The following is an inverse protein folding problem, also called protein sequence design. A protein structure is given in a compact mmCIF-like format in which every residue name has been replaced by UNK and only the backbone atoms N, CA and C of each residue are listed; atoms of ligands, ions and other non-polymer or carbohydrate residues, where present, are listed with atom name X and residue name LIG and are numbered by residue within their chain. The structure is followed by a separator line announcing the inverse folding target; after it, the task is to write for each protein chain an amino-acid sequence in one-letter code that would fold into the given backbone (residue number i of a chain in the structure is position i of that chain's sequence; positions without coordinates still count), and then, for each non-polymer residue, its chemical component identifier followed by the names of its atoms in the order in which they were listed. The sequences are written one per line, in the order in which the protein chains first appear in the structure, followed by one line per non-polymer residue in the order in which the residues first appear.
data_IF_094908415375
#
_entry.id   IF_094908415375
#
_cell.length_a   1.000
_cell.length_b   1.000
_cell.length_c   1.000
_cell.angle_alpha   90.00
_cell.angle_beta   90.00
_cell.angle_gamma   90.00
#
_symmetry.space_group_name_H-M   'P 1'
#
loop_
_entity.id
_entity.type
_entity.pdbx_description
1 polymer ?
#
# COMPACT_ATOMS: atom_id res chain seq x y z
N UNK A 1 -10.77 -1.87 -2.23
CA UNK A 1 -10.81 -0.09 -2.39
C UNK A 1 -10.20 -0.06 -4.12
N UNK A 2 -10.95 0.00 -5.02
CA UNK A 2 -10.05 0.25 -6.39
C UNK A 2 -9.42 1.91 -6.80
N UNK A 3 -8.17 2.19 -7.22
CA UNK A 3 -7.57 3.69 -7.55
C UNK A 3 -8.73 4.62 -8.36
N UNK A 4 -9.69 4.07 -8.90
CA UNK A 4 -10.65 4.69 -9.29
C UNK A 4 -11.54 5.46 -8.27
N UNK A 5 -12.00 4.72 -6.82
CA UNK A 5 -12.47 5.52 -6.48
C UNK A 5 -12.00 6.57 -5.10
N UNK A 6 -10.42 6.31 -4.98
CA UNK A 6 -9.68 7.10 -4.85
C UNK A 6 -9.34 8.03 -5.48
N UNK A 7 -8.65 8.22 -6.51
CA UNK A 7 -8.70 9.30 -8.02
C UNK A 7 -10.43 10.03 -7.67
N UNK A 8 -11.18 10.06 -7.68
CA UNK A 8 -12.53 10.51 -7.47
C UNK A 8 -12.76 11.09 -6.43
N UNK A 9 -12.52 10.13 -5.21
CA UNK A 9 -12.37 11.06 -3.96
C UNK A 9 -11.14 12.11 -3.74
N UNK A 10 -10.01 12.15 -4.02
CA UNK A 10 -9.24 12.78 -3.89
C UNK A 10 -9.50 14.28 -5.07
N UNK A 11 -9.59 14.23 -6.39
CA UNK A 11 -9.80 15.03 -7.27
C UNK A 11 -11.20 16.16 -7.20
N UNK A 12 -12.16 15.04 -6.21
CA UNK A 12 -13.55 15.80 -5.12
C UNK A 12 -12.97 16.92 -4.64
N UNK A 13 -12.77 15.84 -3.57
CA UNK A 13 -11.81 17.20 -2.43
C UNK A 13 -11.43 17.77 -2.53
N UNK A 14 -9.99 18.16 -3.46
CA UNK A 14 -8.95 18.83 -3.27
C UNK A 14 -9.06 20.16 -4.80
N UNK A 15 -10.30 19.97 -5.34
CA UNK A 15 -10.89 20.64 -6.39
C UNK A 15 -11.81 21.78 -5.02
N UNK A 16 -12.59 20.96 -4.34
CA UNK A 16 -13.60 22.17 -3.07
C UNK A 16 -12.64 22.91 -2.22
N UNK A 17 -11.39 21.80 -2.18
CA UNK A 17 -10.08 22.93 -1.38
C UNK A 17 -9.56 23.99 -1.88
N UNK A 18 -9.58 24.01 -3.06
CA UNK A 18 -9.07 24.92 -4.25
C UNK A 18 -6.97 24.49 -3.93
N UNK A 19 -7.02 23.25 -3.84
CA UNK A 19 -5.81 22.98 -3.70
C UNK A 19 -5.01 22.46 -5.30
N UNK A 20 -3.62 23.64 -4.62
CA UNK A 20 -3.07 23.72 -6.43
C UNK A 20 -2.63 21.82 -6.57
N UNK A 21 -2.08 21.98 -8.26
CA UNK A 21 -1.76 20.91 -8.61
C UNK A 21 -0.67 19.29 -7.82
N UNK A 22 0.02 20.11 -7.24
CA UNK A 22 0.88 19.37 -6.52
C UNK A 22 0.45 19.09 -5.35
N UNK A 23 -0.17 19.88 -4.82
CA UNK A 23 -0.88 19.34 -3.45
C UNK A 23 -2.10 18.33 -3.59
N UNK A 24 -2.99 18.58 -4.87
CA UNK A 24 -3.79 17.38 -5.36
C UNK A 24 -3.45 15.73 -5.77
N UNK A 25 -1.88 16.15 -6.25
CA UNK A 25 -1.14 14.75 -6.93
C UNK A 25 -0.61 14.43 -5.39
N UNK A 26 -0.12 15.01 -4.41
CA UNK A 26 0.16 14.48 -3.40
C UNK A 26 -0.91 13.72 -2.02
N UNK A 27 -2.27 14.00 -2.12
CA UNK A 27 -3.05 13.85 -1.62
C UNK A 27 -3.77 12.55 -2.93
N UNK A 28 -3.74 12.58 -4.11
CA UNK A 28 -3.97 11.33 -4.54
C UNK A 28 -2.56 9.89 -4.56
N UNK A 29 -1.74 10.31 -4.56
CA UNK A 29 -1.04 9.65 -4.28
C UNK A 29 -0.90 8.91 -3.14
N UNK A 30 -1.11 9.75 -2.01
CA UNK A 30 -0.87 9.11 -0.82
C UNK A 30 -2.49 8.27 -0.70
N UNK A 31 -3.09 8.66 -1.15
CA UNK A 31 -4.51 7.60 -0.79
C UNK A 31 -4.28 6.65 -1.33
N UNK A 32 -4.15 6.50 -2.49
CA UNK A 32 -4.21 5.77 -3.65
C UNK A 32 -3.72 4.34 -3.67
N UNK A 33 -1.87 4.92 -3.23
CA UNK A 33 -0.57 4.19 -3.48
C UNK A 33 -0.35 3.97 -1.85
N UNK A 34 -0.93 2.89 -1.38
CA UNK A 34 -0.85 2.42 0.08
C UNK A 34 0.35 1.54 0.68
N UNK A 35 0.86 1.15 1.67
CA UNK A 35 1.77 0.08 1.96
C UNK A 35 1.67 -0.99 2.19
N UNK A 36 1.19 -1.96 0.62
CA UNK A 36 0.74 -2.90 0.81
C UNK A 36 1.77 -3.91 0.87
N UNK A 37 3.09 -3.48 0.39
CA UNK A 37 4.05 -4.73 0.53
C UNK A 37 4.82 -4.87 1.48
N UNK A 38 5.50 -3.26 2.09
CA UNK A 38 6.01 -3.38 3.36
C UNK A 38 5.61 -3.48 4.61
N UNK A 39 4.25 -2.95 4.95
CA UNK A 39 3.52 -2.95 6.24
C UNK A 39 2.15 -4.09 6.03
N UNK A 40 1.86 -3.79 4.75
CA UNK A 40 0.74 -4.74 4.30
C UNK A 40 0.97 -5.62 4.27
N UNK A 41 1.64 -6.55 3.86
CA UNK A 41 2.37 -8.18 3.79
C UNK A 41 2.44 -8.28 5.70
N UNK A 42 3.17 -7.84 5.59
CA UNK A 42 3.44 -8.23 7.18
C UNK A 42 2.11 -8.28 8.26
N UNK A 43 1.12 -6.94 8.33
CA UNK A 43 0.14 -7.26 8.94
C UNK A 43 -0.79 -7.80 8.59
N UNK A 44 -0.72 -8.22 7.63
CA UNK A 44 -1.60 -9.93 6.97
C UNK A 44 -1.07 -10.95 7.80
N UNK A 45 0.34 -11.20 8.13
CA UNK A 45 1.12 -12.50 8.14
C UNK A 45 0.77 -12.77 9.59
N UNK A 46 0.63 -11.92 10.33
CA UNK A 46 0.42 -11.03 11.90
C UNK A 46 -1.06 -11.50 12.66
N UNK A 47 -2.09 -10.69 11.56
CA UNK A 47 -3.26 -10.67 11.85
C UNK A 47 -3.76 -11.84 11.18
N UNK A 48 -3.96 -12.41 10.12
CA UNK A 48 -3.95 -13.70 8.79
C UNK A 48 -3.63 -15.07 9.75
N UNK A 49 -2.63 -15.01 10.60
CA UNK A 49 -2.06 -15.97 11.45
C UNK A 49 -2.74 -16.34 12.91
N UNK A 50 -3.28 -14.98 13.65
CA UNK A 50 -3.81 -15.40 14.62
C UNK A 50 -5.28 -15.24 14.28
N UNK A 51 -6.40 -16.20 13.08
CA UNK A 51 -7.38 -16.16 13.09
C UNK A 51 -7.95 -17.59 12.63
N UNK A 52 -8.79 -18.51 13.37
CA UNK A 52 -8.55 -19.53 13.08
C UNK A 52 -9.29 -20.15 12.03
N UNK A 53 -9.63 -19.60 11.31
CA UNK A 53 -10.66 -19.39 9.52
C UNK A 53 -9.81 -19.00 8.84
N UNK A 54 -8.90 -18.77 8.79
CA UNK A 54 -7.69 -18.05 7.86
C UNK A 54 -6.63 -18.55 8.22
N UNK A 55 -5.67 -19.05 7.05
CA UNK A 55 -4.43 -19.27 7.55
C UNK A 55 -3.33 -18.49 7.19
N UNK A 56 -2.07 -18.04 7.69
CA UNK A 56 -1.51 -16.56 7.23
C UNK A 56 -0.81 -17.12 6.25
N UNK A 57 -0.62 -18.39 5.45
CA UNK A 57 -0.33 -18.57 4.09
C UNK A 57 -1.30 -18.14 2.98
N UNK A 58 -2.26 -18.53 3.00
CA UNK A 58 -3.20 -18.01 2.18
C UNK A 58 -3.69 -16.51 1.97
N UNK A 59 -3.44 -16.28 3.29
CA UNK A 59 -3.78 -14.37 3.20
C UNK A 59 -2.70 -13.77 2.49
N UNK A 60 -1.51 -14.51 2.80
CA UNK A 60 -0.04 -14.11 2.53
C UNK A 60 -0.36 -14.44 0.79
N UNK A 61 -0.88 -15.27 -0.14
CA UNK A 61 -0.71 -15.52 -1.19
C UNK A 61 -1.27 -14.49 -1.88
N UNK A 62 -3.00 -14.24 -1.46
CA UNK A 62 -3.81 -13.06 -2.14
C UNK A 62 -3.27 -11.85 -1.48
N UNK A 63 -2.68 -11.80 -0.86
CA UNK A 63 -2.00 -9.97 -0.33
C UNK A 63 -0.77 -9.55 -1.12
N UNK A 64 -0.49 -10.84 -1.71
CA UNK A 64 0.77 -10.84 -2.54
C UNK A 64 0.80 -10.23 -4.13
N UNK A 65 -0.48 -11.04 -4.71
CA UNK A 65 -1.23 -10.74 -5.83
C UNK A 65 -1.31 -9.73 -6.00
N UNK A 66 -2.19 -8.59 -4.82
CA UNK A 66 -2.49 -7.77 -5.01
C UNK A 66 -1.18 -6.56 -4.80
N UNK A 67 -0.63 -6.87 -3.75
CA UNK A 67 0.79 -6.11 -3.63
C UNK A 67 1.70 -5.93 -5.02
N UNK A 68 1.80 -6.91 -6.06
CA UNK A 68 2.60 -7.07 -6.93
C UNK A 68 1.67 -6.39 -8.31
N UNK A 69 0.70 -6.56 -8.47
CA UNK A 69 -0.77 -6.04 -9.29
C UNK A 69 -0.66 -4.29 -8.82
N UNK A 70 -1.03 -4.53 -7.93
CA UNK A 70 -0.72 -2.43 -7.46
C UNK A 70 0.92 -2.03 -7.79
N UNK A 71 1.44 -2.54 -7.08
CA UNK A 71 3.14 -2.18 -7.43
C UNK A 71 3.55 -2.04 -8.48
N UNK A 72 2.92 -2.52 -9.85
CA UNK A 72 3.04 -2.28 -10.97
C UNK A 72 2.50 -1.16 -11.83
N UNK A 73 1.34 -0.63 -10.95
CA UNK A 73 0.65 0.38 -11.48
C UNK A 73 0.88 1.23 -10.99
N UNK A 74 1.56 1.40 -9.46
CA UNK A 74 2.41 2.58 -8.58
C UNK A 74 3.72 2.65 -9.36
N UNK A 75 4.44 1.58 -9.82
CA UNK A 75 5.41 2.62 -10.63
C UNK A 75 5.34 2.84 -11.88
N UNK A 76 4.25 2.33 -12.52
CA UNK A 76 4.01 3.32 -13.95
C UNK A 76 3.25 4.82 -13.57
N UNK A 77 2.11 4.68 -13.21
CA UNK A 77 0.83 6.01 -12.76
C UNK A 77 1.85 6.64 -11.59
N UNK A 78 2.14 6.10 -10.49
CA UNK A 78 2.23 7.14 -9.87
C UNK A 78 3.98 7.97 -9.95
N UNK A 79 4.54 7.06 -10.52
CA UNK A 79 5.80 7.98 -11.19
C UNK A 79 5.15 9.11 -12.23
N UNK A 80 4.40 8.85 -13.27
CA UNK A 80 4.15 9.30 -13.83
C UNK A 80 3.29 10.59 -13.46
N UNK A 81 2.84 10.79 -12.04
CA UNK A 81 1.95 11.73 -11.53
C UNK A 81 2.98 12.77 -10.86
N UNK A 82 4.19 11.92 -10.02
CA UNK A 82 5.06 12.06 -9.31
C UNK A 82 5.77 13.48 -10.22
N UNK A 83 5.96 12.55 -11.15
CA UNK A 83 6.54 13.39 -12.39
C UNK A 83 6.29 14.74 -12.97
N UNK A 84 5.05 14.51 -12.85
CA UNK A 84 4.01 15.49 -13.70
C UNK A 84 3.99 16.90 -12.72
N UNK A 85 4.19 16.69 -11.54
CA UNK A 85 4.38 17.51 -10.30
C UNK A 85 6.02 17.89 -10.38
N UNK A 86 6.50 17.49 -10.89
CA UNK A 86 8.11 18.28 -10.54
C UNK A 86 8.02 19.50 -11.20
N UNK A 87 8.67 20.29 -10.29
CA UNK A 87 9.15 21.54 -11.59
C UNK A 87 10.68 21.33 -12.47
N UNK A 88 11.38 19.90 -12.02
CA UNK A 88 12.34 19.40 -13.41
C UNK A 88 11.73 18.72 -14.59
N UNK A 89 12.48 18.32 -15.67
CA UNK A 89 12.34 17.91 -16.94
C UNK A 89 11.52 16.52 -16.90
N UNK A 90 10.05 16.62 -17.23
CA UNK A 90 9.37 15.27 -17.25
C UNK A 90 10.41 14.06 -18.08
N UNK A 91 10.24 13.20 -17.32
CA UNK A 91 10.86 11.59 -17.37
C UNK A 91 10.74 11.08 -18.48
N UNK A 92 11.48 10.57 -19.37
CA UNK A 92 10.91 10.44 -21.11
C UNK A 92 10.25 9.00 -20.86
N UNK A 93 9.24 8.58 -21.41
CA UNK A 93 8.66 7.09 -21.36
C UNK A 93 9.93 6.04 -21.33
N UNK A 94 10.80 5.96 -21.95
CA UNK A 94 12.24 5.18 -21.69
C UNK A 94 11.93 5.04 -20.13
N UNK A 95 12.90 6.26 -19.52
CA UNK A 95 13.42 5.81 -18.29
C UNK A 95 12.17 5.55 -17.35
N UNK A 96 10.82 5.56 -17.76
CA UNK A 96 9.79 4.88 -17.13
C UNK A 96 9.96 3.42 -17.62
N UNK A 97 9.52 2.95 -18.52
CA UNK A 97 9.97 1.74 -18.92
C UNK A 97 10.98 0.80 -18.14
N UNK A 98 12.21 1.45 -18.60
CA UNK A 98 13.20 1.35 -17.79
C UNK A 98 13.29 0.77 -16.38
N UNK A 99 13.00 1.61 -15.29
CA UNK A 99 12.21 1.54 -14.13
C UNK A 99 11.68 0.22 -13.64
N UNK A 100 10.09 0.14 -14.62
CA UNK A 100 9.73 -0.50 -14.53
C UNK A 100 10.70 -1.99 -14.91
N UNK A 101 11.21 -2.09 -15.79
CA UNK A 101 11.80 -3.60 -16.35
C UNK A 101 12.86 -3.80 -15.69
N UNK A 102 13.77 -2.81 -14.86
CA UNK A 102 14.83 -2.99 -13.96
C UNK A 102 14.06 -3.12 -12.34
N UNK A 103 13.19 -3.99 -12.18
CA UNK A 103 12.56 -3.72 -11.09
C UNK A 103 12.36 -5.00 -10.27
N UNK A 104 13.24 -5.53 -9.33
CA UNK A 104 13.15 -6.87 -9.40
C UNK A 104 11.88 -7.44 -8.56
N UNK A 105 11.07 -6.65 -8.08
CA UNK A 105 9.76 -7.33 -7.70
C UNK A 105 8.51 -7.95 -8.94
N UNK A 106 9.16 -6.69 -9.60
CA UNK A 106 7.99 -6.98 -11.34
C UNK A 106 8.94 -8.52 -11.81
N UNK A 107 10.06 -8.73 -12.08
CA UNK A 107 10.78 -9.89 -12.62
C UNK A 107 9.84 -11.25 -11.31
N UNK A 108 9.94 -11.10 -10.36
CA UNK A 108 9.53 -12.08 -9.41
C UNK A 108 7.89 -12.50 -9.51
N UNK A 109 7.35 -11.14 -9.91
CA UNK A 109 5.79 -11.09 -10.06
C UNK A 109 5.45 -12.11 -11.67
N UNK A 110 6.25 -11.49 -12.60
CA UNK A 110 6.50 -12.77 -14.45
C UNK A 110 6.98 -13.96 -13.57
N UNK A 111 7.79 -14.08 -13.05
CA UNK A 111 8.66 -15.50 -13.25
C UNK A 111 7.59 -16.48 -12.16
N UNK A 112 6.23 -15.84 -10.85
CA UNK A 112 5.30 -16.40 -10.24
C UNK A 112 4.13 -16.38 -11.05
N UNK A 113 3.83 -16.00 -11.78
CA UNK A 113 3.04 -15.79 -12.76
C UNK A 113 3.15 -16.80 -14.16
N UNK A 114 4.31 -17.23 -14.36
CA UNK A 114 4.86 -18.23 -15.35
C UNK A 114 4.27 -19.50 -14.90
N UNK A 115 4.80 -19.53 -13.30
CA UNK A 115 5.48 -21.07 -12.51
C UNK A 115 3.56 -21.56 -12.50
N UNK A 116 2.42 -20.46 -12.05
CA UNK A 116 1.32 -20.52 -11.73
C UNK A 116 0.66 -20.77 -12.81
N UNK A 117 1.14 -19.59 -14.08
CA UNK A 117 0.75 -20.36 -15.57
C UNK A 117 0.22 -21.28 -16.30
N UNK A 118 1.84 -22.04 -16.09
CA UNK A 118 2.15 -23.39 -16.92
C UNK A 118 1.87 -24.52 -15.77
N UNK A 119 1.45 -24.32 -14.69
CA UNK A 119 0.95 -25.12 -13.52
C UNK A 119 2.82 -25.81 -13.34
N UNK A 120 3.71 -25.19 -13.37
CA UNK A 120 5.11 -25.57 -12.67
C UNK A 120 4.92 -25.65 -11.47
N UNK A 121 5.50 -26.84 -10.41
CA UNK A 121 5.55 -27.08 -9.23
C UNK A 121 6.77 -26.72 -8.92
N UNK A 122 6.52 -26.07 -7.41
CA UNK A 122 8.07 -25.37 -7.36
C UNK A 122 9.36 -26.53 -6.46
N UNK A 123 10.02 -26.12 -7.23
CA UNK A 123 10.96 -27.35 -6.52
C UNK A 123 11.66 -27.37 -5.19
N UNK A 124 11.03 -28.00 -4.63
CA UNK A 124 11.11 -28.39 -2.50
C UNK A 124 12.33 -28.43 -2.10
N UNK A 125 13.55 -28.49 -2.93
CA UNK A 125 14.48 -28.17 -2.66
C UNK A 125 15.05 -26.92 -2.64
N UNK A 126 14.80 -26.47 -3.17
CA UNK A 126 15.10 -24.48 -2.94
C UNK A 126 14.15 -23.95 -1.95
N UNK A 127 12.97 -24.75 -1.08
CA UNK A 127 12.21 -23.71 -0.37
C UNK A 127 13.16 -23.62 0.70
N UNK A 128 13.88 -24.39 1.02
CA UNK A 128 14.35 -24.84 2.56
C UNK A 128 15.48 -22.86 2.40
N UNK A 129 15.57 -22.46 0.98
CA UNK A 129 16.37 -21.58 0.85
C UNK A 129 16.02 -19.81 0.36
N UNK A 130 14.77 -20.35 0.15
CA UNK A 130 13.74 -19.13 -0.22
C UNK A 130 12.82 -18.86 1.57
N UNK A 131 13.09 -19.67 2.36
CA UNK A 131 12.23 -19.45 3.65
C UNK A 131 13.31 -18.82 4.04
N UNK A 132 14.65 -19.18 4.23
CA UNK A 132 15.76 -18.54 4.98
C UNK A 132 15.95 -17.27 4.53
N UNK A 133 15.26 -16.78 3.13
CA UNK A 133 15.38 -15.22 3.27
C UNK A 133 13.65 -14.55 3.28
N UNK A 134 12.77 -15.40 2.96
CA UNK A 134 11.52 -14.84 3.11
C UNK A 134 11.40 -14.22 4.67
N UNK A 135 11.57 -16.02 5.62
CA UNK A 135 10.96 -15.54 7.16
C UNK A 135 11.44 -14.21 7.53
N UNK A 136 13.05 -13.99 7.43
CA UNK A 136 13.63 -12.65 8.26
C UNK A 136 12.88 -11.25 7.61
N UNK A 137 12.96 -11.72 6.09
CA UNK A 137 11.89 -10.01 5.01
C UNK A 137 11.01 -9.69 5.82
N UNK A 138 10.19 -10.23 6.20
CA UNK A 138 9.50 -9.78 6.85
C UNK A 138 9.31 -8.61 8.31
N UNK A 139 10.56 -9.00 9.00
CA UNK A 139 10.80 -8.26 10.31
C UNK A 139 11.41 -6.78 9.14
N UNK A 140 12.16 -7.21 8.57
CA UNK A 140 13.31 -6.33 7.26
C UNK A 140 12.28 -5.40 7.27
N UNK A 141 11.39 -5.67 6.67
CA UNK A 141 10.37 -4.35 5.96
C UNK A 141 9.57 -4.00 6.98
N UNK A 142 9.35 -4.22 8.16
CA UNK A 142 8.71 -3.54 9.39
C UNK A 142 9.36 -2.52 9.70
N UNK A 143 11.05 -2.95 9.85
CA UNK A 143 12.13 -2.37 10.44
C UNK A 143 12.60 -0.99 9.00
N UNK A 144 12.74 -1.03 7.92
CA UNK A 144 12.92 -0.67 7.14
C UNK A 144 11.63 0.56 7.14
N UNK A 145 10.40 0.35 7.06
CA UNK A 145 9.31 1.20 7.01
C UNK A 145 9.48 2.27 7.96
N UNK A 146 10.13 1.67 9.41
CA UNK A 146 10.05 2.46 10.42
C UNK A 146 11.51 3.87 10.12
N UNK A 147 12.72 2.80 9.36
CA UNK A 147 13.33 3.77 9.22
C UNK A 147 13.39 4.97 8.79
N UNK A 148 12.18 4.71 7.03
CA UNK A 148 12.78 6.22 6.36
C UNK A 148 11.37 6.79 7.15
N UNK A 149 10.76 6.72 7.98
CA UNK A 149 9.56 7.73 8.66
C UNK A 149 10.37 9.07 9.41
N UNK A 150 10.78 10.29 8.40
CA UNK A 150 11.08 10.95 9.52
C UNK A 150 10.09 12.49 10.11
N UNK A 151 10.56 12.08 11.45
CA UNK A 151 9.81 13.05 12.32
C UNK A 151 9.52 14.43 12.21
N UNK A 152 8.37 14.87 11.44
CA UNK A 152 8.08 15.80 11.37
C UNK A 152 6.60 17.00 12.06
N UNK A 153 6.68 18.19 12.01
CA UNK A 153 5.75 18.42 13.22
C UNK A 153 4.51 18.43 12.03
N UNK A 154 3.20 17.51 12.29
CA UNK A 154 2.61 17.73 11.83
C UNK A 154 0.95 18.71 11.55
N UNK A 155 1.52 19.76 12.66
CA UNK A 155 0.68 21.09 12.16
C UNK A 155 0.78 21.67 10.84
N UNK A 156 1.89 21.61 10.56
CA UNK A 156 2.29 22.15 9.01
C UNK A 156 1.05 21.75 7.72
N UNK A 157 1.19 20.46 7.94
CA UNK A 157 0.35 18.87 6.73
C UNK A 157 -0.64 18.66 7.77
N UNK A 158 -1.39 19.60 8.79
CA UNK A 158 -3.32 18.45 8.77
C UNK A 158 -3.74 18.41 8.24
N UNK A 159 -4.26 19.31 7.24
CA UNK A 159 -4.91 19.73 6.94
C UNK A 159 -4.93 18.32 5.75
N UNK A 160 -3.92 18.44 4.67
CA UNK A 160 -3.52 16.98 4.10
C UNK A 160 -3.38 15.53 4.85
N UNK A 161 -3.03 15.58 6.05
CA UNK A 161 -2.76 14.58 6.88
C UNK A 161 -4.00 14.01 7.20
N UNK A 162 -5.12 14.89 7.35
CA UNK A 162 -6.85 14.88 7.50
C UNK A 162 -7.67 14.33 6.56
N UNK A 163 -6.82 15.17 5.57
CA UNK A 163 -7.94 14.47 4.35
C UNK A 163 -7.52 13.56 3.64
N UNK A 164 -6.10 12.91 3.60
CA UNK A 164 -5.67 11.48 3.32
C UNK A 164 -6.16 10.29 3.95
N UNK A 165 -5.89 10.25 5.29
CA UNK A 165 -6.45 10.17 7.33
C UNK A 165 -7.59 9.67 6.05
N UNK A 166 -9.00 10.42 6.24
CA UNK A 166 -10.26 10.71 6.13
C UNK A 166 -10.45 9.55 5.07
N UNK A 167 -9.94 9.94 3.83
CA UNK A 167 -10.48 8.84 2.55
C UNK A 167 -9.41 7.55 2.87
N UNK A 168 -8.38 7.36 3.23
CA UNK A 168 -7.80 6.23 3.66
C UNK A 168 -7.67 5.62 4.33
N UNK A 169 -8.18 5.77 5.44
CA UNK A 169 -8.07 4.98 6.88
C UNK A 169 -9.66 4.78 7.43
N UNK A 170 -10.68 5.57 6.95
CA UNK A 170 -11.97 5.62 6.98
C UNK A 170 -12.85 5.00 6.08
N UNK A 171 -12.79 6.24 4.58
CA UNK A 171 -13.36 5.70 3.51
C UNK A 171 -13.21 4.32 2.99
N UNK A 172 -11.85 3.92 2.73
CA UNK A 172 -11.75 2.73 2.09
C UNK A 172 -11.96 1.45 2.54
N UNK A 173 -11.52 1.59 4.24
CA UNK A 173 -11.81 0.15 4.61
C UNK A 173 -13.83 -0.04 5.05
N UNK A 174 -14.50 0.98 4.49
CA UNK A 174 -15.97 1.23 4.68
C UNK A 174 -16.43 0.74 3.18
N UNK A 175 -15.95 1.31 2.37
CA UNK A 175 -16.01 0.66 0.91
C UNK A 175 -15.86 -0.43 1.04
N UNK A 176 -14.43 -1.02 1.08
CA UNK A 176 -14.31 -2.50 1.23
C UNK A 176 -15.10 -3.50 1.90
N UNK A 177 -15.45 -2.99 2.57
CA UNK A 177 -16.50 -3.98 3.38
C UNK A 177 -17.82 -4.16 2.87
N UNK A 178 -18.01 -3.00 2.86
CA UNK A 178 -19.04 -2.86 1.78
C UNK A 178 -19.40 -3.78 0.48
N UNK A 179 -18.08 -3.75 -0.48
CA UNK A 179 -17.88 -4.31 -1.32
C UNK A 179 -17.67 -5.94 -1.08
N UNK A 180 -17.34 -6.79 0.11
CA UNK A 180 -17.20 -7.60 0.44
C UNK A 180 -18.36 -8.31 1.05
N UNK A 181 -19.39 -7.39 1.35
CA UNK A 181 -20.83 -8.08 1.70
C UNK A 181 -21.62 -8.16 0.93
N UNK A 182 -21.35 -7.38 -0.26
CA UNK A 182 -22.29 -7.47 -1.01
C UNK A 182 -21.98 -8.49 -1.95
N UNK A 183 -20.67 -8.80 -2.58
CA UNK A 183 -19.64 -9.70 -3.03
C UNK A 183 -20.07 -11.56 -2.82
N UNK A 184 -20.35 -11.42 -1.23
CA UNK A 184 -20.04 -12.73 -0.73
C UNK A 184 -18.75 -13.42 -0.49
N UNK A 185 -17.78 -12.74 -0.84
CA UNK A 185 -16.56 -13.73 -0.27
C UNK A 185 -16.04 -14.40 0.84
N UNK A 186 -15.34 -15.24 0.15
CA UNK A 186 -14.65 -16.08 1.67
C UNK A 186 -13.79 -15.22 2.61
N UNK A 187 -13.96 -15.76 3.28
CA UNK A 187 -13.39 -14.79 4.88
C UNK A 187 -11.88 -14.93 4.84
N UNK A 188 -10.95 -15.80 4.25
CA UNK A 188 -9.71 -15.50 3.63
C UNK A 188 -9.50 -14.25 3.02
N UNK A 189 -10.38 -13.92 1.77
CA UNK A 189 -10.88 -12.41 0.85
C UNK A 189 -11.04 -11.80 1.71
N UNK A 190 -12.07 -11.60 2.61
CA UNK A 190 -11.93 -10.58 3.50
C UNK A 190 -11.45 -10.21 4.31
N UNK A 191 -10.96 -10.78 4.98
CA UNK A 191 -9.63 -10.46 5.79
C UNK A 191 -8.72 -9.74 5.38
N UNK A 192 -8.04 -10.26 4.10
CA UNK A 192 -6.65 -9.61 3.57
C UNK A 192 -7.11 -8.38 3.14
N UNK A 193 -8.38 -8.50 2.22
CA UNK A 193 -8.98 -7.16 1.49
C UNK A 193 -9.00 -6.06 2.94
N UNK A 194 -9.89 -6.20 3.89
CA UNK A 194 -10.07 -5.09 5.05
C UNK A 194 -8.43 -4.78 5.30
N UNK A 195 -7.99 -5.75 5.71
CA UNK A 195 -6.50 -5.32 6.05
C UNK A 195 -5.37 -4.32 5.26
N UNK A 196 -5.77 -4.91 4.08
CA UNK A 196 -5.08 -4.18 3.70
C UNK A 196 -5.69 -2.72 2.73
N UNK A 197 -6.95 -2.56 2.86
CA UNK A 197 -7.89 -1.06 3.12
C UNK A 197 -7.30 -0.67 4.26
N UNK A 198 -7.16 -1.37 5.13
CA UNK A 198 -6.33 -0.32 6.40
C UNK A 198 -5.17 0.32 6.29
N UNK A 199 -4.36 -0.20 5.89
CA UNK A 199 -2.93 0.15 5.12
C UNK A 199 -3.05 1.39 5.05
N UNK A 200 -1.49 2.53 5.66
CA UNK A 200 -1.20 3.41 5.51
C UNK A 200 -0.62 4.08 3.71
N UNK A 201 -0.84 5.02 3.78
CA UNK A 201 0.37 5.31 2.26
C UNK A 201 1.65 4.75 2.10
N UNK A 202 2.24 4.52 1.03
CA UNK A 202 3.29 3.57 1.00
C UNK A 202 4.43 4.91 0.98
N UNK A 203 5.39 4.33 1.76
CA UNK A 203 6.62 4.71 2.04
C UNK A 203 7.23 4.84 0.53
N UNK A 204 6.83 4.03 -0.56
CA UNK A 204 7.93 4.19 -1.82
C UNK A 204 7.23 5.76 -2.22
N UNK A 205 6.21 6.55 -1.80
CA UNK A 205 5.76 7.86 -2.09
C UNK A 205 6.60 8.96 -1.50
N UNK A 206 7.86 8.54 -0.49
CA UNK A 206 8.26 9.40 0.09
C UNK A 206 9.79 9.17 -1.08
N UNK A 207 10.15 8.16 -1.80
CA UNK A 207 11.42 8.11 -2.38
C UNK A 207 10.90 8.74 -4.02
N UNK A 208 9.59 8.73 -4.55
CA UNK A 208 9.00 9.57 -5.26
C UNK A 208 9.27 11.53 -4.94
N UNK A 209 8.70 11.62 -3.76
CA UNK A 209 9.22 13.04 -3.36
C UNK A 209 10.14 13.55 -3.54
N UNK A 210 11.39 12.73 -2.82
CA UNK A 210 12.89 13.07 -3.19
C UNK A 210 13.56 12.64 -4.44
N UNK A 211 13.07 11.88 -5.22
CA UNK A 211 12.90 11.74 -6.79
C UNK A 211 12.96 12.95 -7.88
N UNK A 212 11.57 13.18 -7.34
CA UNK A 212 10.82 14.55 -8.86
C UNK A 212 11.15 14.99 -7.42
N UNK A 213 11.67 16.57 -6.45
CA UNK A 213 12.27 17.01 -5.98
C UNK A 213 10.46 18.32 -5.40
N UNK A 214 9.53 17.02 -5.15
CA UNK A 214 8.42 17.09 -4.50
C UNK A 214 8.51 17.49 -2.65
N UNK A 215 7.39 18.31 -2.49
CA UNK A 215 7.58 18.56 -0.90
C UNK A 215 7.60 17.07 0.02
N UNK A 216 8.60 16.75 0.14
CA UNK A 216 9.29 15.57 0.89
C UNK A 216 9.26 15.56 2.72
N UNK A 217 8.89 16.29 2.88
CA UNK A 217 8.38 17.21 4.55
C UNK A 217 6.53 16.66 4.14
N UNK A 218 5.82 17.39 3.22
CA UNK A 218 4.54 16.77 3.32
C UNK A 218 4.42 15.25 3.17
N UNK A 219 5.02 14.91 2.23
CA UNK A 219 5.10 13.46 1.98
C UNK A 219 5.49 12.42 3.18
N UNK A 220 6.58 12.89 3.76
CA UNK A 220 7.03 12.21 5.19
C UNK A 220 6.04 12.44 6.13
N UNK A 221 5.41 13.43 6.43
CA UNK A 221 4.17 13.10 7.17
C UNK A 221 3.23 13.10 7.15
N UNK A 222 2.73 13.15 6.51
CA UNK A 222 1.43 11.85 5.58
C UNK A 222 2.06 10.70 6.03
N UNK A 223 2.74 9.74 5.40
CA UNK A 223 3.32 8.52 5.90
C UNK A 223 3.52 8.03 7.46
N UNK A 224 4.08 9.17 8.49
CA UNK A 224 4.60 8.45 9.66
C UNK A 224 2.87 8.50 10.07
N UNK A 225 2.43 9.89 10.44
CA UNK A 225 1.29 9.74 11.14
C UNK A 225 0.02 8.87 11.17
N UNK A 226 -0.46 8.79 9.47
CA UNK A 226 -1.02 7.78 8.80
C UNK A 226 -0.64 6.52 9.11
N UNK A 227 1.02 6.15 9.54
CA UNK A 227 1.28 4.76 9.89
C UNK A 227 0.52 4.10 11.52
N UNK A 228 1.17 5.56 11.92
CA UNK A 228 1.23 5.42 13.45
C UNK A 228 -0.79 5.05 13.46
N UNK A 229 -1.57 6.16 13.15
CA UNK A 229 -3.33 5.78 12.94
C UNK A 229 -3.46 4.80 12.71
N UNK A 230 -2.98 4.18 11.15
CA UNK A 230 -3.40 2.94 11.10
C UNK A 230 -2.83 1.65 11.88
N UNK A 231 -1.76 1.54 12.36
CA UNK A 231 -1.14 0.88 13.35
C UNK A 231 -2.14 0.75 14.71
N UNK A 232 -2.21 1.82 15.48
CA UNK A 232 -2.59 1.66 16.47
C UNK A 232 -4.24 2.44 17.03
N UNK A 233 -4.94 1.99 15.78
CA UNK A 233 -6.14 2.81 15.83
C UNK A 233 -6.81 2.32 14.71
N UNK A 234 -6.47 2.41 13.41
CA UNK A 234 -7.28 1.92 12.26
C UNK A 234 -7.44 0.00 12.12
N UNK A 235 -6.66 0.09 12.21
CA UNK A 235 -6.61 -1.78 11.95
C UNK A 235 -7.10 -2.35 13.34
N UNK A 236 -6.77 -2.01 14.36
CA UNK A 236 -7.22 -2.72 15.39
C UNK A 236 -8.56 -2.04 15.57
N UNK A 237 -9.31 -1.31 15.26
CA UNK A 237 -10.90 -1.16 15.24
C UNK A 237 -11.31 -1.99 13.81
N UNK A 238 -10.93 -1.78 12.86
CA UNK A 238 -11.03 -2.94 11.82
C UNK A 238 -11.33 -4.22 11.89
N UNK A 239 -10.34 -5.23 12.90
CA UNK A 239 -10.08 -6.29 13.33
C UNK A 239 -11.38 -6.56 14.14
N UNK A 240 -11.46 -5.88 14.97
CA UNK A 240 -12.41 -5.54 16.32
C UNK A 240 -14.38 -5.94 15.75
N UNK A 241 -14.31 -4.91 15.08
CA UNK A 241 -15.72 -4.85 14.13
C UNK A 241 -15.88 -5.57 13.33
N UNK A 242 -15.32 -5.89 12.73
CA UNK A 242 -15.52 -6.94 11.15
C UNK A 242 -14.92 -8.27 11.36
N UNK A 243 -13.84 -8.52 12.17
CA UNK A 243 -13.56 -9.48 12.29
C UNK A 243 -13.71 -10.20 13.94
N UNK A 244 -14.14 -9.56 14.17
CA UNK A 244 -14.76 -10.08 15.94
C UNK A 244 -13.73 -10.48 16.95
N UNK A 245 -12.64 -10.22 16.59
CA UNK A 245 -11.00 -10.60 17.27
C UNK A 245 -11.21 -9.27 17.92
N UNK A 246 -10.99 -9.17 19.28
CA UNK A 246 -10.28 -8.37 20.14
C UNK A 246 -8.70 -8.31 20.52
N UNK A 247 -7.86 -7.32 19.29
CA UNK A 247 -6.49 -7.42 19.43
C UNK A 247 -5.99 -6.60 20.85
N UNK A 248 -7.08 -5.98 21.56
CA UNK A 248 -6.65 -5.28 22.97
C UNK A 248 -7.41 -6.17 24.08
#
# INVERSE_FOLDING_TARGET
MGLGTTAALSAIFTHVARADKEKSIAVFLNASFMNYTFLGLAVVYVIGGALPSVTAVDALGMASIYAVTMGVVHLTVGVALAASSSSEKKPSLRSITLSILTFPAAFALIVALLFVGFNVTWPMELQSWVDMFANPAVFLMLLAAGYHMPVVDPRKYLPTISLVGFIRLLVCPLVTYGAITLAGVGQTVATTALILAAMPPAVFNIILAEKFDLDLELYSATIFYLTLISLFISVPLIVHFFMGVSLI
#
